data_IF_136365964507
#
_entry.id   IF_136365964507
#
_cell.length_a   1.000
_cell.length_b   1.000
_cell.length_c   1.000
_cell.angle_alpha   90.00
_cell.angle_beta   90.00
_cell.angle_gamma   90.00
#
_symmetry.space_group_name_H-M   'P 1'
#
loop_
_entity.id
_entity.type
_entity.pdbx_description
1 polymer ?
#
# COMPACT_ATOMS: atom_id res chain seq x y z
N UNK A 1 7.19 3.19 -2.03
CA UNK A 1 6.49 1.69 -2.46
C UNK A 1 7.39 1.58 -1.33
N UNK A 2 6.37 0.63 -0.70
CA UNK A 2 7.36 -0.19 0.91
C UNK A 2 7.13 -1.76 0.73
N UNK A 3 6.33 -2.25 0.22
CA UNK A 3 6.45 -3.84 -0.19
C UNK A 3 7.56 -4.15 -0.75
N UNK A 4 8.11 -5.32 -0.42
CA UNK A 4 9.60 -5.87 -0.11
C UNK A 4 9.06 -7.01 -1.23
N UNK A 5 10.27 -7.48 -2.13
CA UNK A 5 10.18 -8.40 -3.27
C UNK A 5 9.13 -9.74 -2.93
N UNK A 6 9.02 -10.39 -1.84
CA UNK A 6 8.67 -10.82 -0.83
C UNK A 6 7.00 -11.10 -1.31
N UNK A 7 6.51 -9.85 -0.76
CA UNK A 7 5.38 -9.47 -0.94
C UNK A 7 5.11 -9.40 -2.14
N UNK A 8 5.41 -8.63 -3.14
CA UNK A 8 4.92 -8.04 -4.58
C UNK A 8 4.83 -10.41 -5.11
N UNK A 9 5.84 -11.25 -4.36
CA UNK A 9 6.03 -12.31 -5.36
C UNK A 9 4.99 -12.85 -4.91
N UNK A 10 4.56 -13.33 -3.95
CA UNK A 10 3.05 -13.97 -3.47
C UNK A 10 2.16 -13.29 -3.99
N UNK A 11 1.75 -12.02 -4.45
CA UNK A 11 0.47 -11.36 -4.95
C UNK A 11 0.66 -12.43 -6.63
N UNK A 12 1.70 -12.02 -7.21
CA UNK A 12 2.05 -12.80 -8.15
C UNK A 12 1.71 -14.44 -7.85
N UNK A 13 2.28 -15.27 -7.13
CA UNK A 13 1.60 -16.60 -7.02
C UNK A 13 0.65 -16.71 -6.68
N UNK A 14 -0.29 -16.17 -5.77
CA UNK A 14 -1.57 -16.23 -5.81
C UNK A 14 -2.17 -16.03 -6.93
N UNK A 15 -2.32 -14.72 -7.85
CA UNK A 15 -2.77 -14.77 -8.94
C UNK A 15 -2.67 -16.14 -9.90
N UNK A 16 -1.48 -16.88 -9.98
CA UNK A 16 -1.13 -18.38 -10.84
C UNK A 16 -1.44 -19.29 -10.41
N UNK A 17 -1.66 -19.15 -8.58
CA UNK A 17 -2.37 -20.28 -8.13
C UNK A 17 -3.97 -20.19 -8.13
N UNK A 18 -4.55 -18.88 -8.38
CA UNK A 18 -5.90 -18.64 -8.83
C UNK A 18 -6.67 -18.59 -10.24
N UNK A 19 -5.65 -18.59 -11.49
CA UNK A 19 -5.58 -19.25 -12.54
C UNK A 19 -5.32 -20.71 -12.85
N UNK A 20 -4.89 -21.11 -11.79
CA UNK A 20 -5.05 -22.78 -12.01
C UNK A 20 -5.88 -23.37 -11.46
N UNK A 21 -6.67 -22.63 -10.46
CA UNK A 21 -7.74 -23.07 -9.81
C UNK A 21 -9.29 -23.29 -10.91
N UNK A 22 -9.85 -24.35 -11.22
CA UNK A 22 -10.89 -24.71 -12.64
C UNK A 22 -12.26 -23.81 -11.98
N UNK A 23 -12.18 -22.85 -10.76
CA UNK A 23 -13.24 -22.32 -10.50
C UNK A 23 -13.79 -21.14 -11.44
N UNK A 24 -14.83 -20.94 -11.75
CA UNK A 24 -15.50 -19.89 -12.74
C UNK A 24 -15.75 -17.96 -12.13
N UNK A 25 -15.48 -18.49 -10.75
CA UNK A 25 -15.90 -17.42 -10.09
C UNK A 25 -14.72 -16.58 -10.21
N UNK A 26 -14.94 -14.80 -10.38
CA UNK A 26 -13.84 -14.24 -10.43
C UNK A 26 -13.06 -14.58 -9.19
N UNK A 27 -11.67 -13.87 -9.51
CA UNK A 27 -10.81 -13.51 -8.22
C UNK A 27 -10.64 -12.07 -7.65
N UNK A 28 -11.08 -12.00 -6.89
CA UNK A 28 -11.29 -10.44 -6.11
C UNK A 28 -9.76 -10.70 -5.83
N UNK A 29 -8.86 -9.58 -5.85
CA UNK A 29 -7.72 -8.87 -5.91
C UNK A 29 -7.74 -7.79 -4.34
N UNK A 30 -8.95 -7.80 -3.90
CA UNK A 30 -9.02 -7.01 -2.86
C UNK A 30 -9.90 -5.14 -3.16
N UNK A 31 -9.69 -4.72 -2.13
CA UNK A 31 -10.39 -3.34 -2.54
C UNK A 31 -9.40 -2.35 -2.57
N UNK A 32 -9.71 -1.41 -3.59
CA UNK A 32 -9.18 0.09 -3.52
C UNK A 32 -10.04 1.18 -3.15
N UNK A 33 -8.94 2.07 -2.55
CA UNK A 33 -9.99 3.40 -1.75
C UNK A 33 -9.93 4.75 -2.35
N UNK A 34 -10.69 5.17 -3.36
CA UNK A 34 -10.18 6.23 -3.90
C UNK A 34 -10.89 7.37 -3.46
N UNK A 35 -10.16 8.49 -3.75
CA UNK A 35 -10.99 10.08 -3.26
C UNK A 35 -11.41 10.75 -4.30
N UNK A 36 -12.36 11.41 -4.39
CA UNK A 36 -12.48 12.20 -6.25
C UNK A 36 -12.47 13.41 -5.64
N UNK A 37 -11.62 13.93 -6.49
CA UNK A 37 -11.46 15.39 -6.75
C UNK A 37 -11.36 15.60 -8.33
N UNK A 38 -11.55 16.80 -8.70
CA UNK A 38 -12.38 17.91 -9.84
C UNK A 38 -11.98 17.08 -11.19
N UNK A 39 -12.07 16.05 -11.73
CA UNK A 39 -11.27 15.31 -12.80
C UNK A 39 -10.13 14.34 -12.59
N UNK A 40 -9.96 13.90 -11.04
CA UNK A 40 -9.16 13.17 -10.83
C UNK A 40 -9.49 12.59 -9.33
N UNK A 41 -9.10 10.96 -9.45
CA UNK A 41 -9.00 10.01 -8.34
C UNK A 41 -7.60 9.83 -7.68
N UNK A 42 -7.60 10.52 -6.61
CA UNK A 42 -6.40 10.37 -5.41
C UNK A 42 -7.34 8.85 -5.07
N UNK A 43 -5.91 8.14 -5.17
CA UNK A 43 -5.16 6.83 -4.24
C UNK A 43 -4.99 6.60 -2.75
N UNK A 44 -5.97 6.84 -1.61
CA UNK A 44 -6.42 6.58 -0.29
C UNK A 44 -5.09 5.38 0.14
N UNK A 45 -6.02 3.98 -0.34
CA UNK A 45 -5.19 2.95 -0.39
C UNK A 45 -5.20 2.16 -1.32
N UNK A 46 -4.45 1.01 -1.27
CA UNK A 46 -4.48 -0.24 -2.50
C UNK A 46 -3.18 0.60 -3.45
N UNK A 47 -2.44 1.46 -2.86
CA UNK A 47 -1.40 2.06 -3.66
C UNK A 47 -0.18 0.93 -4.21
N UNK A 48 0.21 -0.20 -3.21
CA UNK A 48 1.54 -0.80 -3.07
C UNK A 48 0.22 -2.00 -4.39
N UNK A 49 -0.68 -2.75 -4.04
CA UNK A 49 -0.98 -3.41 -4.72
C UNK A 49 -1.35 -2.83 -6.56
N UNK A 50 -2.01 -1.81 -6.84
CA UNK A 50 -1.96 -1.22 -8.08
C UNK A 50 -0.38 -0.85 -8.98
N UNK A 51 0.32 -0.83 -8.10
CA UNK A 51 1.76 -0.37 -8.44
C UNK A 51 2.39 -1.97 -9.02
N UNK A 52 2.47 -2.86 -7.83
CA UNK A 52 2.85 -3.99 -8.27
C UNK A 52 2.22 -4.98 -9.35
N UNK A 53 0.72 -4.35 -9.84
CA UNK A 53 -0.08 -5.00 -11.08
C UNK A 53 0.15 -3.95 -12.06
N UNK A 54 0.51 -2.86 -11.85
CA UNK A 54 1.70 -2.43 -13.41
C UNK A 54 2.67 -2.88 -14.08
N UNK A 55 3.54 -2.76 -12.17
CA UNK A 55 4.83 -3.91 -12.99
C UNK A 55 4.52 -5.57 -13.85
N UNK A 56 3.43 -6.23 -13.32
CA UNK A 56 3.35 -7.21 -13.91
C UNK A 56 2.85 -7.17 -14.87
N UNK A 57 1.37 -6.32 -15.22
CA UNK A 57 1.31 -5.96 -16.67
C UNK A 57 2.35 -5.79 -17.79
N UNK A 58 3.13 -4.60 -16.85
CA UNK A 58 4.07 -4.09 -17.78
C UNK A 58 5.49 -5.44 -18.01
N UNK A 59 6.05 -6.21 -17.66
CA UNK A 59 6.70 -7.27 -17.74
C UNK A 59 6.02 -8.14 -18.34
N UNK A 60 4.59 -8.56 -18.55
CA UNK A 60 4.00 -9.31 -18.95
C UNK A 60 3.29 -8.72 -20.66
N UNK A 61 3.86 -7.67 -20.81
CA UNK A 61 3.71 -6.60 -22.04
C UNK A 61 4.72 -6.24 -22.92
N UNK A 62 5.64 -6.91 -22.63
CA UNK A 62 7.32 -5.85 -22.42
C UNK A 62 7.33 -4.46 -22.46
N UNK A 63 6.27 -3.72 -21.81
CA UNK A 63 6.57 -2.59 -22.36
C UNK A 63 7.30 -1.62 -20.67
N UNK A 64 7.98 -1.11 -21.15
CA UNK A 64 9.60 -0.41 -20.28
C UNK A 64 8.91 0.87 -20.25
N UNK A 65 7.87 0.93 -19.99
CA UNK A 65 6.96 2.16 -19.39
C UNK A 65 7.52 2.80 -18.21
N UNK A 66 8.00 1.96 -17.06
CA UNK A 66 8.95 2.27 -15.88
C UNK A 66 9.82 2.58 -15.83
N UNK A 67 10.55 4.08 -16.07
CA UNK A 67 12.09 4.22 -16.65
C UNK A 67 12.88 4.25 -15.48
N UNK A 68 12.97 2.69 -14.97
CA UNK A 68 13.75 2.38 -13.75
C UNK A 68 15.25 2.56 -13.67
N UNK A 69 15.85 2.40 -15.21
CA UNK A 69 17.28 2.35 -15.59
C UNK A 69 18.27 3.69 -14.47
N UNK A 70 17.54 4.60 -14.51
CA UNK A 70 17.69 6.09 -13.47
C UNK A 70 17.81 5.78 -11.82
N UNK A 71 17.11 4.24 -11.77
CA UNK A 71 17.38 4.32 -10.23
C UNK A 71 17.99 3.82 -9.31
N UNK A 72 18.14 4.29 -8.04
CA UNK A 72 19.32 3.12 -7.20
C UNK A 72 19.34 2.20 -6.93
N UNK A 73 20.27 1.29 -7.16
CA UNK A 73 20.15 -0.31 -6.93
C UNK A 73 19.17 -0.79 -5.97
N UNK A 74 19.81 0.04 -4.64
CA UNK A 74 18.21 -0.10 -3.45
C UNK A 74 17.06 0.27 -3.48
N UNK A 75 16.69 0.85 -4.74
CA UNK A 75 15.27 1.03 -4.73
C UNK A 75 14.14 0.23 -4.75
N UNK A 76 13.10 0.33 -4.01
CA UNK A 76 12.53 -0.92 -3.40
C UNK A 76 11.65 -1.09 -4.54
N UNK A 77 11.14 -0.25 -5.22
CA UNK A 77 10.33 -0.65 -7.10
C UNK A 77 11.19 -1.19 -7.85
N UNK A 78 12.16 -0.91 -7.92
CA UNK A 78 13.24 -1.99 -8.77
C UNK A 78 13.93 -2.72 -8.56
N UNK A 79 13.70 -3.35 -6.60
CA UNK A 79 14.17 -4.48 -6.50
C UNK A 79 13.12 -5.54 -6.63
N UNK A 80 11.88 -4.68 -6.90
CA UNK A 80 10.64 -5.49 -6.81
C UNK A 80 10.26 -5.95 -8.52
N UNK A 81 10.65 -5.19 -9.10
CA UNK A 81 10.23 -5.10 -10.52
C UNK A 81 11.56 -6.74 -11.14
N UNK A 82 12.71 -6.57 -10.54
CA UNK A 82 13.83 -7.43 -10.94
C UNK A 82 13.49 -9.11 -10.04
N UNK A 83 12.76 -8.93 -9.14
CA UNK A 83 11.97 -10.14 -8.93
C UNK A 83 10.81 -10.34 -9.65
N UNK A 84 10.07 -9.73 -9.98
CA UNK A 84 9.01 -9.96 -10.66
C UNK A 84 9.08 -10.50 -12.03
N UNK A 85 10.08 -9.37 -12.37
CA UNK A 85 10.68 -10.11 -14.22
C UNK A 85 11.72 -11.35 -14.15
N UNK A 86 12.44 -11.86 -12.88
CA UNK A 86 13.21 -13.00 -13.05
C UNK A 86 11.99 -14.18 -12.61
N UNK A 87 10.81 -13.85 -12.28
CA UNK A 87 9.70 -15.04 -11.54
C UNK A 87 8.99 -14.82 -13.41
N UNK A 88 8.65 -14.08 -13.79
CA UNK A 88 8.05 -14.33 -15.26
C UNK A 88 8.53 -15.11 -16.56
N UNK A 89 9.82 -14.60 -16.35
CA UNK A 89 10.87 -15.19 -17.15
C UNK A 89 10.93 -16.59 -17.39
N UNK A 90 10.37 -17.58 -16.04
CA UNK A 90 10.30 -18.73 -16.56
C UNK A 90 9.44 -19.25 -16.81
N UNK A 91 8.29 -18.29 -17.48
CA UNK A 91 6.94 -18.66 -18.03
C UNK A 91 7.75 -18.51 -19.95
N UNK A 92 6.46 -19.34 -20.70
CA UNK A 92 6.77 -19.32 -21.61
C UNK A 92 5.63 -18.03 -22.58
N UNK A 93 5.89 -17.79 -23.70
CA UNK A 93 5.00 -17.02 -24.42
C UNK A 93 3.78 -17.33 -24.35
N UNK A 94 2.77 -18.22 -24.33
CA UNK A 94 1.88 -18.77 -24.03
C UNK A 94 1.50 -18.42 -22.33
N UNK A 95 2.57 -19.30 -21.52
CA UNK A 95 2.09 -18.94 -20.13
C UNK A 95 1.69 -17.63 -20.00
N UNK A 96 2.58 -16.55 -20.18
CA UNK A 96 2.60 -15.06 -20.11
C UNK A 96 1.19 -14.41 -20.61
N UNK A 97 0.97 -14.73 -22.05
CA UNK A 97 -0.12 -13.80 -22.85
C UNK A 97 -1.51 -15.25 -21.49
N UNK A 98 -1.25 -16.63 -21.38
CA UNK A 98 -2.95 -17.18 -20.29
C UNK A 98 -2.89 -15.95 -19.07
N UNK A 99 -1.60 -15.73 -18.13
CA UNK A 99 -1.51 -14.90 -17.43
C UNK A 99 -2.36 -13.62 -17.67
N UNK A 100 -1.81 -12.95 -18.36
CA UNK A 100 -2.23 -11.58 -18.85
C UNK A 100 -3.92 -11.67 -19.35
N UNK A 101 -4.13 -12.70 -19.30
CA UNK A 101 -5.87 -12.39 -20.18
C UNK A 101 -6.63 -12.73 -19.14
N UNK A 102 -5.96 -14.23 -18.08
CA UNK A 102 -6.21 -14.06 -16.71
C UNK A 102 -7.01 -13.23 -16.09
N UNK A 103 -5.93 -11.90 -15.66
CA UNK A 103 -5.90 -10.71 -15.01
C UNK A 103 -6.69 -9.94 -15.69
N UNK A 104 -6.82 -10.04 -16.56
CA UNK A 104 -7.63 -8.76 -17.50
C UNK A 104 -9.58 -9.29 -17.13
N UNK A 105 -9.49 -10.85 -17.30
CA UNK A 105 -11.10 -11.15 -17.61
C UNK A 105 -11.41 -11.60 -16.39
N UNK A 106 -10.57 -12.08 -15.38
CA UNK A 106 -11.07 -13.24 -14.31
C UNK A 106 -10.85 -12.21 -13.37
N UNK A 107 -9.83 -11.60 -12.65
CA UNK A 107 -9.76 -10.54 -11.58
C UNK A 107 -10.61 -9.15 -11.32
N UNK A 108 -11.22 -9.09 -10.06
CA UNK A 108 -11.72 -7.87 -9.94
C UNK A 108 -10.98 -7.25 -8.59
N UNK A 109 -11.28 -5.54 -8.91
CA UNK A 109 -10.60 -4.82 -7.35
C UNK A 109 -12.05 -4.44 -6.78
N UNK A 110 -12.60 -4.43 -5.93
CA UNK A 110 -13.56 -3.61 -5.54
C UNK A 110 -13.01 -1.94 -5.02
N UNK A 111 -13.58 -1.03 -6.33
CA UNK A 111 -13.52 -0.36 -5.77
C UNK A 111 -14.26 0.86 -4.81
N UNK A 112 -13.71 1.67 -4.31
CA UNK A 112 -14.65 2.50 -3.03
C UNK A 112 -13.99 4.01 -3.92
N UNK A 113 -15.27 4.48 -4.23
CA UNK A 113 -15.17 5.98 -4.25
C UNK A 113 -15.48 6.83 -3.61
N UNK A 114 -15.48 7.82 -3.01
CA UNK A 114 -15.85 9.08 -1.87
C UNK A 114 -15.00 9.84 -1.93
N UNK A 115 -16.02 11.23 -2.23
CA UNK A 115 -16.06 13.17 -2.11
C UNK A 115 -15.45 13.44 -1.19
N UNK A 116 -15.30 13.09 0.30
CA UNK A 116 -15.37 12.84 1.35
C UNK A 116 -14.05 12.49 1.82
N UNK A 117 -13.07 13.21 2.05
CA UNK A 117 -11.68 12.64 2.37
C UNK A 117 -11.47 11.81 3.99
N UNK A 118 -12.39 12.36 4.94
CA UNK A 118 -12.96 11.63 5.92
C UNK A 118 -13.15 10.85 5.81
N UNK A 119 -14.51 10.23 5.27
CA UNK A 119 -15.16 9.26 5.37
C UNK A 119 -13.78 8.29 4.43
N UNK A 120 -13.17 8.44 2.98
CA UNK A 120 -12.05 7.65 2.70
C UNK A 120 -11.31 7.60 3.92
N UNK A 121 -10.44 7.65 4.67
CA UNK A 121 -9.79 7.46 6.14
C UNK A 121 -10.43 6.22 6.94
N UNK A 122 -12.10 6.93 7.36
CA UNK A 122 -12.70 5.92 8.52
C UNK A 122 -12.75 5.06 7.71
N UNK A 123 -13.40 4.49 6.35
CA UNK A 123 -12.80 3.13 5.23
C UNK A 123 -11.81 2.51 5.13
N UNK A 124 -10.85 3.25 5.35
CA UNK A 124 -9.43 2.42 5.40
C UNK A 124 -8.85 2.10 6.73
N UNK A 125 -9.24 3.06 7.95
CA UNK A 125 -9.26 2.46 9.03
C UNK A 125 -9.96 0.84 9.18
N UNK A 126 -11.48 1.62 8.93
CA UNK A 126 -12.40 -0.21 9.28
C UNK A 126 -11.68 -1.76 9.02
N UNK A 127 -10.93 -1.01 7.18
CA UNK A 127 -10.29 -2.64 6.42
C UNK A 127 -9.34 -3.18 7.36
N UNK A 128 -8.55 -2.19 7.33
CA UNK A 128 -7.46 -1.95 8.44
C UNK A 128 -7.39 -3.18 9.72
N UNK A 129 -8.63 -3.08 10.15
CA UNK A 129 -9.02 -4.43 11.71
C UNK A 129 -8.95 -5.36 10.74
N UNK A 130 -8.92 -5.79 10.22
CA UNK A 130 -8.83 -7.32 9.28
C UNK A 130 -7.65 -7.55 8.93
N UNK A 131 -6.74 -6.53 8.64
CA UNK A 131 -5.38 -7.07 8.41
C UNK A 131 -4.09 -6.65 9.52
N UNK A 132 -2.82 -6.63 9.39
CA UNK A 132 -1.98 -6.17 10.32
C UNK A 132 -2.37 -4.66 10.55
N UNK A 133 -2.97 -4.71 11.97
CA UNK A 133 -2.95 -3.20 12.49
C UNK A 133 -2.35 -1.52 11.85
N UNK A 134 -2.36 -0.76 11.34
CA UNK A 134 -2.04 0.45 11.56
C UNK A 134 -1.16 0.27 12.62
N UNK A 135 0.03 0.46 12.93
CA UNK A 135 0.47 1.43 14.08
C UNK A 135 0.33 2.60 14.65
N UNK A 136 0.55 2.64 16.05
CA UNK A 136 -0.70 4.19 16.30
C UNK A 136 -0.10 5.63 15.84
N UNK A 137 1.12 5.44 15.52
CA UNK A 137 2.17 6.34 14.82
C UNK A 137 1.88 6.73 13.86
N UNK A 138 1.28 5.58 12.86
CA UNK A 138 1.18 5.52 10.99
C UNK A 138 -0.30 6.46 11.06
N UNK A 139 -0.94 6.02 12.44
CA UNK A 139 -2.68 6.76 12.22
C UNK A 139 -2.43 8.62 12.56
N UNK A 140 -1.54 8.71 13.43
CA UNK A 140 -1.05 10.05 13.90
C UNK A 140 -0.33 10.86 13.02
N UNK A 141 0.42 10.39 12.42
CA UNK A 141 0.86 10.54 10.61
C UNK A 141 -0.38 11.00 9.90
N UNK A 142 -1.06 10.07 9.39
CA UNK A 142 -2.03 10.68 8.75
C UNK A 142 -3.05 11.33 9.36
N UNK A 143 -2.90 11.41 10.52
CA UNK A 143 -3.98 12.89 11.15
C UNK A 143 -3.09 13.78 10.98
N UNK A 144 -2.21 14.04 11.37
CA UNK A 144 -1.54 15.31 11.30
C UNK A 144 -0.64 15.62 10.03
N UNK A 145 -1.08 14.70 8.89
CA UNK A 145 -0.70 15.71 7.43
C UNK A 145 -2.10 16.36 7.01
N UNK A 146 -3.43 15.55 7.84
CA UNK A 146 -4.25 15.88 7.81
C UNK A 146 -4.78 17.28 7.79
N UNK A 147 -4.45 17.61 8.94
CA UNK A 147 -4.69 19.09 9.81
C UNK A 147 -3.90 19.62 9.07
N UNK A 148 -2.68 19.86 8.30
CA UNK A 148 -1.93 20.46 7.74
C UNK A 148 -2.24 20.40 6.41
N UNK A 149 -3.41 20.38 5.92
CA UNK A 149 -3.61 20.80 4.34
C UNK A 149 -3.55 22.19 4.12
N UNK A 150 -3.51 22.90 5.02
CA UNK A 150 -3.26 24.23 4.77
C UNK A 150 -1.92 25.18 5.07
N UNK A 151 -1.24 24.22 5.15
CA UNK A 151 -0.05 24.66 5.01
C UNK A 151 0.60 24.25 3.76
N UNK A 152 1.98 25.14 3.42
CA UNK A 152 2.71 24.77 2.13
C UNK A 152 3.33 23.01 2.22
N UNK A 153 3.25 22.93 0.81
CA UNK A 153 4.02 21.15 0.22
C UNK A 153 5.15 21.33 0.93
N UNK A 154 5.70 22.02 0.89
CA UNK A 154 7.26 22.07 1.53
C UNK A 154 7.40 22.02 2.68
N UNK A 155 6.41 22.37 3.60
CA UNK A 155 6.05 22.18 5.37
C UNK A 155 5.61 20.37 5.11
N UNK A 156 4.81 19.98 4.54
CA UNK A 156 3.77 18.77 4.50
C UNK A 156 4.97 17.79 3.84
N UNK A 157 5.94 17.98 3.11
CA UNK A 157 6.93 17.13 2.86
C UNK A 157 8.32 17.04 4.05
N UNK A 158 8.87 18.12 4.38
CA UNK A 158 9.51 18.18 5.58
C UNK A 158 9.18 17.62 7.05
N UNK A 159 7.71 17.46 7.34
CA UNK A 159 7.00 16.81 8.39
C UNK A 159 7.08 15.19 8.12
N UNK A 160 7.01 15.31 6.94
CA UNK A 160 6.86 13.55 6.56
C UNK A 160 8.24 13.00 6.37
N UNK A 161 9.10 13.66 5.98
CA UNK A 161 10.96 13.10 6.04
C UNK A 161 11.08 12.99 7.67
N UNK A 162 10.90 14.26 7.93
CA UNK A 162 11.45 14.25 9.84
C UNK A 162 10.63 12.74 10.32
N UNK A 163 9.39 12.25 9.91
CA UNK A 163 8.84 11.32 10.71
C UNK A 163 9.87 10.01 9.81
N UNK A 164 9.75 9.99 8.43
CA UNK A 164 10.74 8.47 8.41
C UNK A 164 11.46 8.15 8.51
N UNK A 165 12.34 9.32 8.58
CA UNK A 165 13.74 9.33 9.59
C UNK A 165 14.07 8.65 10.66
N UNK A 166 13.07 8.26 11.32
CA UNK A 166 12.85 7.79 12.74
C UNK A 166 12.54 6.59 12.10
N UNK A 167 13.33 5.42 13.12
CA UNK A 167 12.97 3.98 13.10
C UNK A 167 11.75 3.03 13.62
N UNK A 168 10.91 2.44 13.08
CA UNK A 168 9.51 2.22 13.15
C UNK A 168 9.38 1.67 14.14
N UNK A 169 10.16 0.84 15.02
CA UNK A 169 10.25 0.27 16.47
C UNK A 169 10.40 1.32 17.86
N UNK A 170 11.37 2.73 17.67
CA UNK A 170 11.89 3.98 18.11
C UNK A 170 10.47 4.66 17.97
N UNK A 171 9.34 4.74 16.63
CA UNK A 171 8.43 5.38 17.04
C UNK A 171 7.32 5.32 17.71
N UNK A 172 6.88 3.62 17.41
CA UNK A 172 6.33 3.15 18.28
C UNK A 172 6.88 2.92 19.66
N UNK A 173 7.14 2.63 20.16
CA UNK A 173 8.10 2.97 21.84
C UNK A 173 7.23 4.16 21.87
N UNK A 174 8.09 4.93 21.08
CA UNK A 174 7.97 6.65 21.59
C UNK A 174 6.11 6.83 21.72
N UNK A 175 5.56 6.52 20.80
CA UNK A 175 3.80 6.63 21.09
C UNK A 175 2.83 5.86 21.90
N UNK A 176 3.13 4.34 21.55
CA UNK A 176 2.62 3.76 22.55
C UNK A 176 3.21 3.56 23.96
N UNK A 177 4.59 3.74 24.70
CA UNK A 177 4.93 4.01 25.73
C UNK A 177 4.95 5.20 26.31
N UNK A 178 5.73 6.16 25.89
CA UNK A 178 5.63 7.41 26.35
C UNK A 178 4.93 8.84 26.25
N UNK A 179 4.73 8.68 25.05
CA UNK A 179 3.26 10.18 24.85
C UNK A 179 1.70 8.99 24.92
N UNK A 180 1.92 8.15 25.52
CA UNK A 180 0.59 7.51 25.64
C UNK A 180 0.22 7.74 27.19
N UNK A 181 1.04 7.32 28.09
CA UNK A 181 1.08 8.13 29.29
C UNK A 181 1.39 9.25 29.72
N UNK A 182 2.03 9.70 29.21
CA UNK A 182 1.98 11.50 29.42
C UNK A 182 0.43 11.77 29.11
N UNK A 183 -0.19 11.42 27.99
CA UNK A 183 -1.42 12.15 27.79
C UNK A 183 -2.37 11.40 28.81
N UNK A 184 -2.53 10.47 29.40
CA UNK A 184 -2.94 9.80 30.61
C UNK A 184 -3.04 10.62 31.61
N UNK A 185 -1.84 10.61 31.99
CA UNK A 185 -1.41 11.13 32.92
C UNK A 185 -1.78 13.15 32.93
N UNK A 186 -1.94 14.00 32.36
CA UNK A 186 -2.09 14.55 32.05
C UNK A 186 -3.59 15.24 32.07
N UNK A 187 -4.22 13.89 31.94
CA UNK A 187 -5.67 14.13 31.85
C UNK A 187 -6.42 13.44 33.41
N UNK A 188 -5.27 12.93 34.27
CA UNK A 188 -5.27 12.55 35.47
C UNK A 188 -6.02 10.82 35.59
N UNK A 189 -6.07 10.42 34.53
CA UNK A 189 -5.85 9.06 34.38
C UNK A 189 -4.68 8.04 34.58
N UNK A 190 -4.80 6.72 35.00
CA UNK A 190 -3.87 5.55 35.15
C UNK A 190 -3.48 5.27 33.48
N UNK A 191 -2.25 4.78 33.34
CA UNK A 191 -2.17 4.35 32.10
C UNK A 191 -0.88 2.88 31.82
N UNK A 192 -2.28 1.51 32.64
CA UNK A 192 -1.43 0.13 32.27
C UNK A 192 -1.02 0.24 31.57
N UNK A 193 -1.25 0.43 29.84
CA UNK A 193 -0.36 -0.22 28.74
C UNK A 193 -1.20 0.75 27.88
N UNK A 194 -0.57 0.24 26.67
CA UNK A 194 -1.23 0.67 25.22
C UNK A 194 -1.72 -0.38 24.75
N UNK A 195 -3.29 -1.11 24.74
CA UNK A 195 -3.53 -1.91 23.97
C UNK A 195 -4.60 -1.32 23.18
N UNK A 196 -4.57 -2.45 21.57
CA UNK A 196 -5.79 -1.68 20.85
C UNK A 196 -6.87 -2.81 20.74
#
# INVERSE_FOLDING_TARGET
YSWQPATALQLLDDLRDAQASKGQAPYVLGAVILHARAGWLDVVDGQQRLLTLKMIFAILQSDHALALDKAADNNPVKLVWQALEQKLARLDGKGKDDLLDFIRTRCQLVRIVTDDVDEAFRVFDSQNYRGKPLAPHDLLKAYHLREMRGESKAMQAAVVQTWESVDDKQLNRLFSTFLYRIACWSRGKSAPGFSI
#
